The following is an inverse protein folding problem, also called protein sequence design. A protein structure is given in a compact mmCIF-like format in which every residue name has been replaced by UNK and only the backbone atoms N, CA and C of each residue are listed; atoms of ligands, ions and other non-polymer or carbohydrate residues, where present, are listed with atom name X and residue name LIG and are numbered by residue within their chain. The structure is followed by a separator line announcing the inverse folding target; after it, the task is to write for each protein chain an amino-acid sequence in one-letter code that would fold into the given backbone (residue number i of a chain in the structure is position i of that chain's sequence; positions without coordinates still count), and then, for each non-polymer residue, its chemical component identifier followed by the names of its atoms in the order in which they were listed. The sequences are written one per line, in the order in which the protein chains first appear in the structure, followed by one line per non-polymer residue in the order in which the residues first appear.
data_IF_582597586824
#
_entry.id   IF_582597586824
#
_cell.length_a   1.000
_cell.length_b   1.000
_cell.length_c   1.000
_cell.angle_alpha   90.00
_cell.angle_beta   90.00
_cell.angle_gamma   90.00
#
_symmetry.space_group_name_H-M   'P 1'
#
loop_
_entity.id
_entity.type
_entity.pdbx_description
1 polymer ?
#
# COMPACT_ATOMS: atom_id res chain seq x y z
N UNK A 1 45.07 -40.58 22.17
CA UNK A 1 44.99 -40.56 23.26
C UNK A 1 46.30 -39.16 23.21
N UNK A 2 45.79 -38.24 24.27
CA UNK A 2 46.21 -37.58 25.30
C UNK A 2 45.62 -36.57 25.18
N UNK A 3 45.39 -36.14 27.14
CA UNK A 3 44.35 -35.38 28.03
C UNK A 3 44.77 -33.70 27.97
N UNK A 4 44.48 -32.85 28.61
CA UNK A 4 43.68 -32.86 29.54
C UNK A 4 43.13 -31.25 29.62
N UNK A 5 41.82 -31.26 30.12
CA UNK A 5 40.77 -30.01 30.58
C UNK A 5 41.84 -29.02 31.15
N UNK A 6 40.96 -27.70 31.00
CA UNK A 6 40.64 -26.58 32.47
C UNK A 6 40.03 -25.42 32.49
N UNK A 7 39.25 -25.58 32.92
CA UNK A 7 38.26 -23.99 33.03
C UNK A 7 39.30 -22.80 33.08
N UNK A 8 39.09 -21.88 32.60
CA UNK A 8 39.11 -20.26 32.74
C UNK A 8 37.82 -19.75 32.83
N UNK A 9 37.00 -19.52 33.59
CA UNK A 9 36.12 -17.87 33.34
C UNK A 9 36.75 -17.13 34.36
N UNK A 10 36.73 -15.76 33.38
CA UNK A 10 37.14 -14.64 34.45
C UNK A 10 36.56 -13.74 33.47
N UNK A 11 35.62 -13.25 34.57
CA UNK A 11 35.04 -11.89 33.73
C UNK A 11 36.07 -10.59 33.93
N UNK A 12 35.78 -9.71 32.96
CA UNK A 12 36.39 -8.11 32.81
C UNK A 12 35.69 -7.72 31.88
N UNK A 13 34.38 -6.56 32.85
CA UNK A 13 33.68 -5.51 32.69
C UNK A 13 34.68 -4.45 31.87
N UNK A 14 34.14 -3.87 30.85
CA UNK A 14 35.04 -3.01 30.25
C UNK A 14 34.57 -2.49 28.42
N UNK A 15 33.66 -1.23 29.02
CA UNK A 15 33.35 -0.52 28.15
C UNK A 15 34.02 -0.46 26.67
N UNK A 16 33.28 -0.62 25.83
CA UNK A 16 33.71 0.33 24.02
C UNK A 16 32.18 1.17 24.11
N UNK A 17 32.43 2.29 24.31
CA UNK A 17 31.39 3.37 23.27
C UNK A 17 31.83 3.17 22.06
N UNK A 18 30.75 2.68 21.48
CA UNK A 18 30.69 2.83 20.33
C UNK A 18 29.31 4.47 19.98
N UNK A 19 30.22 5.88 19.32
CA UNK A 19 29.25 6.53 18.91
C UNK A 19 28.50 6.45 17.69
N UNK A 20 27.07 6.49 18.00
CA UNK A 20 25.78 6.84 17.32
C UNK A 20 25.66 8.09 17.57
N UNK A 21 26.61 9.08 16.54
CA UNK A 21 26.02 10.35 15.89
C UNK A 21 25.04 10.17 15.38
N UNK A 22 23.54 10.33 15.97
CA UNK A 22 22.24 10.50 15.36
C UNK A 22 21.53 11.57 16.23
N UNK A 23 21.54 12.62 15.55
CA UNK A 23 20.64 13.50 16.50
C UNK A 23 19.25 13.14 16.83
N UNK A 24 18.62 12.65 18.12
CA UNK A 24 17.68 12.73 18.70
C UNK A 24 16.91 14.21 19.26
N UNK A 25 16.53 15.06 18.47
CA UNK A 25 15.84 15.97 19.61
C UNK A 25 14.19 15.10 20.27
N UNK A 26 14.19 15.24 21.29
CA UNK A 26 13.55 14.63 22.62
C UNK A 26 12.16 15.82 22.04
N UNK A 27 10.77 15.74 21.65
CA UNK A 27 9.92 16.00 22.48
C UNK A 27 8.62 15.44 22.85
N UNK A 28 8.70 15.83 24.23
CA UNK A 28 7.94 14.26 25.16
C UNK A 28 6.30 14.65 24.55
N UNK A 29 5.56 13.59 23.95
CA UNK A 29 4.11 13.71 24.19
C UNK A 29 3.66 11.83 24.30
N UNK A 30 3.21 12.03 25.56
CA UNK A 30 2.02 11.03 26.13
C UNK A 30 1.07 10.83 24.93
N UNK A 31 1.39 9.65 24.11
CA UNK A 31 0.14 8.74 23.18
C UNK A 31 1.13 7.77 22.73
N UNK A 32 0.54 6.57 22.89
CA UNK A 32 1.35 5.45 22.14
C UNK A 32 0.59 5.21 21.30
N UNK A 33 0.19 5.91 20.20
CA UNK A 33 -0.46 5.62 18.62
C UNK A 33 0.72 4.93 18.34
N UNK A 34 -0.25 3.56 18.35
CA UNK A 34 0.51 2.17 17.63
C UNK A 34 0.97 2.77 15.92
N UNK A 35 2.22 3.79 15.75
CA UNK A 35 2.16 4.34 14.32
C UNK A 35 3.02 3.64 13.91
N UNK A 36 2.71 2.07 13.24
CA UNK A 36 2.84 1.24 12.60
C UNK A 36 3.50 1.89 11.10
N UNK A 37 4.84 1.87 10.89
CA UNK A 37 5.27 2.50 9.86
C UNK A 37 4.25 2.13 8.30
N UNK A 38 3.87 3.44 7.82
CA UNK A 38 3.08 2.83 6.63
C UNK A 38 3.58 2.22 5.53
N UNK A 39 3.01 0.41 4.97
CA UNK A 39 3.54 0.05 4.39
C UNK A 39 4.64 0.68 3.25
N UNK A 40 5.63 0.42 2.69
CA UNK A 40 6.18 0.77 1.62
C UNK A 40 5.72 0.10 -0.21
N UNK A 41 5.23 1.27 -0.95
CA UNK A 41 4.20 0.25 -2.20
C UNK A 41 5.50 -0.83 -2.83
N UNK A 42 4.75 -1.81 -2.73
CA UNK A 42 5.50 -2.66 -3.59
C UNK A 42 5.15 -3.15 -5.13
N UNK A 43 5.58 -3.78 -5.65
CA UNK A 43 5.56 -4.33 -6.72
C UNK A 43 4.62 -5.20 -6.71
N UNK A 44 3.57 -5.37 -7.43
CA UNK A 44 2.85 -7.06 -7.38
C UNK A 44 3.03 -7.53 -9.00
N UNK A 45 2.69 -9.35 -8.69
CA UNK A 45 3.44 -9.55 -9.90
C UNK A 45 2.21 -10.14 -10.63
N UNK A 46 0.74 -9.86 -9.96
CA UNK A 46 -0.29 -10.18 -9.94
C UNK A 46 -1.57 -9.00 -9.14
N UNK A 47 -3.41 -9.28 -9.40
CA UNK A 47 -3.99 -8.97 -8.83
C UNK A 47 -4.59 -9.64 -8.14
N UNK A 48 -3.96 -10.71 -7.87
CA UNK A 48 -4.63 -11.80 -6.34
C UNK A 48 -4.29 -11.01 -4.88
N UNK A 49 -3.09 -10.36 -4.82
CA UNK A 49 -2.39 -10.13 -3.72
C UNK A 49 -3.47 -8.42 -3.13
N UNK A 50 -3.46 -7.66 -4.23
CA UNK A 50 -4.48 -6.62 -4.04
C UNK A 50 -6.02 -6.99 -3.79
N UNK A 51 -7.05 -7.82 -4.55
CA UNK A 51 -7.99 -8.33 -4.45
C UNK A 51 -8.06 -9.00 -2.91
N UNK A 52 -7.33 -9.34 -2.19
CA UNK A 52 -6.93 -9.78 -0.92
C UNK A 52 -7.44 -8.61 -0.04
N UNK A 53 -6.17 -7.74 -0.13
CA UNK A 53 -6.33 -6.29 0.71
C UNK A 53 -7.71 -5.71 0.76
N UNK A 54 -8.41 -5.65 -0.59
CA UNK A 54 -9.49 -5.23 -0.58
C UNK A 54 -10.75 -5.69 0.24
N UNK A 55 -10.48 -7.41 0.02
CA UNK A 55 -11.22 -7.90 0.78
C UNK A 55 -11.43 -7.58 2.54
N UNK A 56 -10.47 -7.73 2.46
CA UNK A 56 -9.84 -7.46 3.98
C UNK A 56 -10.32 -6.21 4.84
N UNK A 57 -10.43 -5.39 3.53
CA UNK A 57 -10.82 -3.53 4.10
C UNK A 57 -12.13 -3.54 3.74
N UNK A 58 -13.13 -4.60 3.46
CA UNK A 58 -14.78 -4.83 3.49
C UNK A 58 -15.27 -5.05 2.05
N UNK A 59 -14.17 -5.10 1.12
CA UNK A 59 -14.75 -5.21 -0.32
C UNK A 59 -15.65 -6.55 -0.62
N UNK A 60 -16.45 -6.72 -1.23
CA UNK A 60 -17.85 -7.45 -1.77
C UNK A 60 -17.38 -8.05 -3.10
N UNK A 61 -18.15 -8.72 -3.58
CA UNK A 61 -18.57 -9.15 -4.47
C UNK A 61 -17.20 -9.07 -5.56
N UNK A 62 -15.97 -9.24 -5.19
CA UNK A 62 -14.89 -9.62 -5.74
C UNK A 62 -14.37 -10.29 -6.65
N UNK A 63 -14.16 -10.34 -8.16
CA UNK A 63 -14.12 -10.96 -9.51
C UNK A 63 -12.41 -10.79 -9.61
N UNK A 64 -12.07 -11.85 -9.53
CA UNK A 64 -10.14 -11.41 -9.70
C UNK A 64 -9.70 -12.26 -10.97
N UNK A 65 -8.96 -11.73 -11.65
CA UNK A 65 -8.18 -12.07 -12.82
C UNK A 65 -6.83 -12.16 -12.24
N UNK A 66 -5.54 -12.58 -13.52
CA UNK A 66 -4.63 -12.44 -13.40
C UNK A 66 -3.55 -10.88 -13.09
N UNK A 67 -4.10 -9.85 -13.89
CA UNK A 67 -3.85 -8.72 -14.03
C UNK A 67 -4.97 -7.60 -13.46
N UNK A 68 -6.07 -7.98 -13.15
CA UNK A 68 -7.46 -7.25 -12.77
C UNK A 68 -8.20 -8.00 -11.46
N UNK A 69 -8.83 -7.27 -10.73
CA UNK A 69 -9.86 -7.08 -10.09
C UNK A 69 -10.77 -6.22 -9.87
N UNK A 70 -11.80 -6.48 -10.09
CA UNK A 70 -13.23 -5.76 -9.34
C UNK A 70 -14.21 -6.27 -7.98
N UNK A 71 -14.52 -5.28 -7.75
CA UNK A 71 -15.03 -5.75 -6.13
C UNK A 71 -16.17 -4.40 -6.38
N UNK A 72 -16.98 -4.86 -4.87
CA UNK A 72 -18.20 -3.24 -4.95
C UNK A 72 -17.48 -3.24 -3.39
N UNK A 73 -17.62 -1.96 -2.97
CA UNK A 73 -17.72 -1.12 -1.77
C UNK A 73 -18.90 -0.39 -1.44
N UNK A 74 -19.60 -0.44 -0.70
CA UNK A 74 -21.07 0.01 -0.25
C UNK A 74 -21.70 0.21 -1.48
N UNK A 75 -21.76 -1.18 -2.52
CA UNK A 75 -22.52 -0.65 -3.21
C UNK A 75 -21.91 -0.11 -4.23
N UNK A 76 -20.53 0.57 -4.26
CA UNK A 76 -19.86 1.28 -5.37
C UNK A 76 -18.90 0.30 -5.99
N UNK A 77 -18.70 0.75 -7.05
CA UNK A 77 -17.95 0.04 -7.82
C UNK A 77 -16.29 0.37 -7.61
N UNK A 78 -15.46 -1.00 -7.27
CA UNK A 78 -14.17 -0.66 -6.91
C UNK A 78 -12.81 -1.57 -8.09
N UNK A 79 -11.98 -1.03 -8.41
CA UNK A 79 -11.41 -2.04 -8.83
C UNK A 79 -9.47 -1.84 -8.89
N UNK A 80 -8.60 -2.99 -8.86
CA UNK A 80 -7.41 -2.78 -9.49
C UNK A 80 -6.87 -2.98 -10.54
N UNK A 81 -5.49 -2.78 -11.08
CA UNK A 81 -4.79 -3.64 -12.42
C UNK A 81 -3.65 -3.66 -11.65
N UNK A 82 -3.03 -4.62 -12.48
CA UNK A 82 -1.43 -4.73 -12.52
C UNK A 82 -1.10 -4.42 -13.63
N UNK A 83 0.26 -3.51 -13.69
CA UNK A 83 0.43 -3.58 -14.93
C UNK A 83 1.91 -4.45 -15.42
N UNK A 84 2.00 -5.15 -15.95
CA UNK A 84 3.29 -5.89 -16.45
C UNK A 84 3.69 -5.31 -17.99
N UNK A 85 5.26 -5.60 -18.02
CA UNK A 85 5.55 -5.71 -19.40
C UNK A 85 4.85 -5.61 -20.72
N UNK A 86 3.97 -7.22 -20.22
CA UNK A 86 3.34 -7.72 -21.52
C UNK A 86 1.90 -6.73 -21.95
N UNK A 87 1.85 -5.91 -20.80
CA UNK A 87 0.70 -4.95 -21.07
C UNK A 87 0.62 -3.62 -21.80
N UNK A 88 2.16 -3.59 -22.30
CA UNK A 88 2.14 -2.20 -23.32
C UNK A 88 2.17 -1.22 -22.69
N UNK A 89 1.50 -1.06 -21.42
CA UNK A 89 1.30 0.30 -20.59
C UNK A 89 1.63 0.54 -19.17
N UNK A 90 2.33 1.40 -19.37
CA UNK A 90 2.78 2.54 -17.82
C UNK A 90 1.76 2.42 -16.58
N UNK A 91 2.06 2.27 -15.26
CA UNK A 91 1.14 3.06 -14.54
C UNK A 91 1.20 4.47 -14.73
N UNK A 92 1.73 5.16 -15.22
CA UNK A 92 1.60 6.37 -15.40
C UNK A 92 0.71 6.69 -16.56
N UNK A 93 1.01 6.04 -17.39
CA UNK A 93 -0.09 6.24 -18.42
C UNK A 93 -1.79 5.69 -18.00
N UNK A 94 -1.41 4.53 -17.58
CA UNK A 94 -3.17 4.22 -17.43
C UNK A 94 -3.84 4.89 -16.07
N UNK A 95 -2.67 5.85 -15.27
CA UNK A 95 -3.42 6.94 -13.83
C UNK A 95 -4.02 7.96 -14.63
N UNK A 96 -3.45 8.41 -15.90
CA UNK A 96 -4.01 9.83 -16.58
C UNK A 96 -5.12 9.45 -17.28
N UNK A 97 -5.48 7.95 -17.64
CA UNK A 97 -6.65 7.33 -18.17
C UNK A 97 -7.54 7.34 -16.74
N UNK A 98 -7.11 6.95 -15.82
CA UNK A 98 -8.07 6.68 -15.14
C UNK A 98 -8.47 7.82 -13.72
N UNK A 99 -7.63 9.01 -14.20
CA UNK A 99 -8.09 10.59 -13.76
C UNK A 99 -9.51 10.93 -14.45
N UNK A 100 -9.49 10.44 -15.50
CA UNK A 100 -11.52 11.06 -16.14
C UNK A 100 -12.42 10.21 -15.35
N UNK A 101 -11.96 9.29 -14.77
CA UNK A 101 -13.22 8.63 -14.07
C UNK A 101 -13.93 8.31 -15.44
N UNK A 102 -13.71 7.66 -16.49
CA UNK A 102 -14.51 7.14 -17.25
C UNK A 102 -15.15 5.62 -17.08
N UNK A 103 -14.51 4.75 -16.56
CA UNK A 103 -14.92 3.45 -15.84
C UNK A 103 -15.86 3.65 -14.53
N UNK A 104 -15.58 4.85 -13.71
CA UNK A 104 -17.27 5.12 -12.58
C UNK A 104 -18.18 5.56 -13.77
N UNK A 105 -18.17 6.40 -14.35
CA UNK A 105 -19.01 7.11 -15.31
C UNK A 105 -19.47 6.55 -16.10
N UNK A 106 -19.13 5.41 -16.71
CA UNK A 106 -19.74 4.78 -17.54
C UNK A 106 -20.67 3.48 -16.66
N UNK A 107 -20.43 3.28 -15.88
CA UNK A 107 -21.69 2.13 -14.81
C UNK A 107 -22.38 3.24 -13.99
N UNK A 108 -22.60 4.31 -14.05
CA UNK A 108 -23.43 5.32 -13.86
C UNK A 108 -23.06 6.10 -12.15
N UNK A 109 -22.08 5.94 -11.99
CA UNK A 109 -21.82 6.49 -10.75
C UNK A 109 -21.08 8.03 -11.11
N UNK A 110 -21.46 8.75 -10.55
CA UNK A 110 -21.47 10.15 -10.67
C UNK A 110 -20.50 11.13 -9.46
N UNK A 111 -19.99 10.51 -8.07
CA UNK A 111 -19.84 11.02 -7.16
C UNK A 111 -17.73 10.99 -7.47
N UNK A 112 -17.97 11.49 -6.02
CA UNK A 112 -16.29 11.47 -5.99
C UNK A 112 -15.73 9.91 -5.74
N UNK A 113 -14.47 9.60 -6.31
CA UNK A 113 -14.03 8.82 -6.25
C UNK A 113 -12.54 9.07 -5.78
N UNK A 114 -11.40 8.01 -5.77
CA UNK A 114 -9.83 8.34 -5.41
C UNK A 114 -9.46 6.99 -6.19
N UNK A 115 -8.27 6.99 -6.60
CA UNK A 115 -6.82 6.11 -7.13
C UNK A 115 -5.86 6.08 -6.14
N UNK A 116 -5.45 4.57 -5.95
CA UNK A 116 -4.06 4.77 -5.12
C UNK A 116 -3.10 4.06 -6.15
N UNK A 117 -1.70 4.33 -6.20
CA UNK A 117 -0.97 4.54 -7.01
C UNK A 117 0.66 3.68 -6.01
N UNK A 118 0.49 2.15 -6.71
CA UNK A 118 1.79 1.82 -6.50
C UNK A 118 3.08 1.46 -8.12
N UNK A 119 3.65 1.37 -7.76
CA UNK A 119 4.91 1.04 -8.85
C UNK A 119 4.91 0.55 -9.76
N UNK A 120 3.70 -0.66 -9.86
CA UNK A 120 3.17 -1.02 -11.18
C UNK A 120 1.89 -1.75 -11.04
N UNK A 121 0.75 -0.73 -10.29
CA UNK A 121 -0.24 -1.13 -9.84
C UNK A 121 -1.51 0.24 -9.71
N UNK A 122 -2.28 0.07 -9.86
CA UNK A 122 -3.57 0.94 -9.87
C UNK A 122 -4.73 0.22 -8.65
N UNK A 123 -5.18 1.50 -7.43
CA UNK A 123 -6.77 1.20 -7.44
C UNK A 123 -7.85 2.18 -7.17
N UNK A 124 -8.63 1.93 -7.80
CA UNK A 124 -9.83 2.84 -7.78
C UNK A 124 -11.14 2.51 -6.98
N UNK A 125 -11.51 3.22 -6.61
CA UNK A 125 -13.23 3.15 -5.62
C UNK A 125 -13.43 4.46 -4.60
N UNK A 126 -14.08 4.30 -4.24
CA UNK A 126 -14.64 5.27 -2.74
C UNK A 126 -13.63 5.89 -2.18
N UNK A 127 -12.94 6.76 -1.88
CA UNK A 127 -12.26 7.58 -0.83
C UNK A 127 -12.47 6.49 0.25
N UNK A 128 -13.32 6.01 0.97
CA UNK A 128 -13.25 5.55 2.12
C UNK A 128 -12.35 3.65 2.06
N UNK A 129 -12.75 3.54 0.67
CA UNK A 129 -12.20 2.29 0.43
C UNK A 129 -10.54 2.27 0.42
N UNK A 130 -10.24 3.51 -0.77
CA UNK A 130 -9.12 3.85 -0.61
C UNK A 130 -8.01 3.91 0.42
N UNK A 131 -8.51 4.68 1.28
CA UNK A 131 -8.09 5.13 2.72
C UNK A 131 -7.76 4.22 3.78
N UNK A 132 -8.87 2.65 3.56
CA UNK A 132 -8.71 1.82 4.17
C UNK A 132 -7.68 0.96 3.84
N UNK A 133 -7.22 0.46 2.45
CA UNK A 133 -6.51 -0.23 1.57
C UNK A 133 -5.38 0.04 1.71
N UNK A 134 -4.83 1.81 1.58
CA UNK A 134 -3.47 1.86 2.29
C UNK A 134 -2.83 1.77 2.59
N UNK A 135 -2.84 1.89 4.08
CA UNK A 135 -1.80 0.96 5.12
C UNK A 135 -1.99 -0.14 4.77
N UNK A 136 -2.03 -1.36 4.52
CA UNK A 136 -1.75 -2.36 3.58
C UNK A 136 -1.00 -2.17 2.41
N UNK A 137 -1.37 -1.67 1.51
CA UNK A 137 -0.86 -1.69 0.32
C UNK A 137 0.68 -0.54 0.30
N UNK A 138 0.35 0.13 0.99
CA UNK A 138 1.20 1.74 0.44
C UNK A 138 0.28 2.85 -0.56
N UNK A 139 1.32 3.44 -0.92
CA UNK A 139 1.36 4.04 -2.21
C UNK A 139 0.65 5.12 -2.36
N UNK A 140 0.47 5.88 -3.35
CA UNK A 140 0.41 7.88 -3.10
C UNK A 140 -1.68 7.66 -3.39
N UNK A 141 -2.09 8.90 -2.80
CA UNK A 141 -2.88 8.55 -3.04
C UNK A 141 -3.46 10.00 -3.75
N UNK A 142 -4.40 9.60 -4.84
CA UNK A 142 -5.13 10.66 -5.41
C UNK A 142 -6.67 11.07 -5.82
N UNK A 143 -7.22 11.63 -5.12
CA UNK A 143 -9.11 12.45 -4.56
C UNK A 143 -9.73 13.08 -6.30
N UNK A 144 -10.31 12.22 -6.85
CA UNK A 144 -11.52 12.99 -7.45
C UNK A 144 -12.83 13.42 -7.21
N UNK A 145 -13.22 14.75 -7.63
CA UNK A 145 -14.15 15.19 -7.11
C UNK A 145 -15.30 14.32 -7.83
N UNK A 146 -15.23 14.12 -8.80
CA UNK A 146 -16.25 13.21 -9.83
C UNK A 146 -15.87 12.81 -11.20
N UNK A 147 -16.65 11.61 -11.90
CA UNK A 147 -15.89 11.56 -13.17
C UNK A 147 -15.33 13.00 -14.16
N UNK A 148 -14.79 12.69 -15.03
CA UNK A 148 -14.39 14.10 -15.50
C UNK A 148 -14.37 14.94 -15.01
N UNK A 149 -14.23 15.53 -13.30
CA UNK A 149 -13.76 16.27 -12.68
C UNK A 149 -12.11 16.74 -12.81
N UNK A 150 -12.08 17.61 -11.20
CA UNK A 150 -10.34 17.92 -10.88
C UNK A 150 -10.44 16.69 -10.24
N UNK A 151 -8.88 16.22 -9.95
CA UNK A 151 -8.15 15.57 -9.18
C UNK A 151 -7.15 15.89 -8.36
N UNK A 152 -7.05 15.83 -6.88
CA UNK A 152 -5.38 16.67 -6.07
C UNK A 152 -5.51 15.56 -5.24
#
# INVERSE_FOLDING_TARGET
MKSTSLLAIAGAVGGTALAATGAAVLLLGDGEADARPAATAAAHRDAGGIGRALRAAGATGCVAEQTRVECRYEGRYVAAAVFTPDTGMTVDTALESWKSGVGQGALGEQGAFSLLRGPNWLVTGPRAMVDKVRPELGGDALHCDRPFGACA
#
